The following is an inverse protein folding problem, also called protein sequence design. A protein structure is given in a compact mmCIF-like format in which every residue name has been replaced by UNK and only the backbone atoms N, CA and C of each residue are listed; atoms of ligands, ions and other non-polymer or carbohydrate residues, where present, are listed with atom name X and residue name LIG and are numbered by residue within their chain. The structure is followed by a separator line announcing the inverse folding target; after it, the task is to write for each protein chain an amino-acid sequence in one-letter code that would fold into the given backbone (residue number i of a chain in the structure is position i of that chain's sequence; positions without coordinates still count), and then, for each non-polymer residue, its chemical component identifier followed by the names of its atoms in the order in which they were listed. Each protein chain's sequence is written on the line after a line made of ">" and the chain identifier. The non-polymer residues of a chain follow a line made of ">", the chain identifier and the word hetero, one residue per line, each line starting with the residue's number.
data_IF_174299211187
#
_entry.id   IF_174299211187
#
_cell.length_a   1.000
_cell.length_b   1.000
_cell.length_c   1.000
_cell.angle_alpha   90.00
_cell.angle_beta   90.00
_cell.angle_gamma   90.00
#
_symmetry.space_group_name_H-M   'P 1'
#
loop_
_entity.id
_entity.type
_entity.pdbx_description
1 polymer ?
#
# COMPACT_ATOMS: atom_id res chain seq x y z
N UNK A 1 -0.23 12.53 -61.10
CA UNK A 1 0.04 11.28 -61.51
C UNK A 1 -0.94 9.74 -61.85
N UNK A 2 -1.23 9.03 -62.66
CA UNK A 2 -1.89 7.64 -62.54
C UNK A 2 -1.10 6.87 -61.80
N UNK A 3 -1.52 5.88 -60.95
CA UNK A 3 -2.19 4.49 -60.96
C UNK A 3 -1.42 3.90 -61.49
N UNK A 4 -1.63 2.77 -60.83
CA UNK A 4 -1.36 1.16 -61.16
C UNK A 4 -2.25 0.20 -59.67
N UNK A 5 -2.54 -1.05 -59.66
CA UNK A 5 -3.18 -1.78 -60.34
C UNK A 5 -4.00 -2.93 -59.49
N UNK A 6 -3.00 -3.64 -59.52
CA UNK A 6 -2.80 -5.53 -58.79
C UNK A 6 -2.46 -5.85 -60.05
N UNK A 7 -2.48 -7.40 -60.04
CA UNK A 7 -3.44 -8.15 -59.00
C UNK A 7 -2.09 -9.83 -58.71
N UNK A 8 -3.04 -10.64 -58.26
CA UNK A 8 -3.03 -11.97 -58.42
C UNK A 8 -2.00 -12.85 -58.15
N UNK A 9 -2.15 -13.57 -56.74
CA UNK A 9 -2.38 -15.14 -57.12
C UNK A 9 -1.08 -16.14 -56.36
N UNK A 10 -0.99 -16.98 -55.47
CA UNK A 10 -0.14 -17.88 -55.24
C UNK A 10 0.78 -18.11 -54.41
N UNK A 11 1.49 -18.65 -53.30
CA UNK A 11 0.77 -19.87 -52.85
C UNK A 11 0.81 -20.48 -51.54
N UNK A 12 0.41 -21.73 -51.03
CA UNK A 12 0.23 -22.27 -49.81
C UNK A 12 1.17 -22.60 -49.01
N UNK A 13 1.73 -22.82 -48.12
CA UNK A 13 2.90 -23.08 -47.72
C UNK A 13 2.21 -23.16 -45.64
N UNK A 14 2.13 -24.45 -45.12
CA UNK A 14 1.64 -24.47 -44.03
C UNK A 14 2.33 -24.15 -42.88
N UNK A 15 3.05 -23.23 -42.75
CA UNK A 15 4.26 -22.89 -41.49
C UNK A 15 3.38 -22.18 -40.24
N UNK A 16 4.06 -23.06 -38.91
CA UNK A 16 3.28 -22.91 -37.83
C UNK A 16 3.34 -21.94 -36.98
N UNK A 17 1.87 -21.54 -36.58
CA UNK A 17 1.49 -20.38 -35.81
C UNK A 17 2.63 -20.00 -34.79
N UNK A 18 3.72 -19.22 -35.23
CA UNK A 18 4.44 -18.29 -33.97
C UNK A 18 3.42 -16.82 -33.70
N UNK A 19 2.51 -17.15 -33.11
CA UNK A 19 1.81 -16.70 -32.46
C UNK A 19 2.81 -15.43 -31.41
N UNK A 20 2.91 -14.34 -32.28
CA UNK A 20 3.67 -12.92 -31.30
C UNK A 20 4.10 -13.37 -29.72
N UNK A 21 5.28 -13.46 -29.61
CA UNK A 21 5.31 -13.21 -28.19
C UNK A 21 4.76 -12.16 -27.59
N UNK A 22 3.35 -12.17 -26.52
CA UNK A 22 3.12 -10.96 -25.58
C UNK A 22 4.22 -10.14 -25.45
N UNK A 23 4.97 -9.05 -25.62
CA UNK A 23 5.94 -8.63 -25.08
C UNK A 23 6.01 -8.75 -23.39
N UNK A 24 6.90 -9.69 -22.92
CA UNK A 24 7.06 -10.10 -21.87
C UNK A 24 7.65 -8.71 -21.07
N UNK A 25 6.50 -8.00 -20.40
CA UNK A 25 6.48 -6.85 -19.68
C UNK A 25 7.29 -7.10 -18.43
N UNK A 26 8.26 -6.56 -18.55
CA UNK A 26 8.91 -6.61 -17.20
C UNK A 26 8.66 -5.88 -16.38
N UNK A 27 7.53 -6.19 -15.47
CA UNK A 27 7.40 -5.00 -14.14
C UNK A 27 8.31 -4.29 -14.34
N UNK A 28 7.95 -2.99 -13.49
CA UNK A 28 8.74 -2.31 -12.58
C UNK A 28 9.67 -3.16 -11.47
N UNK A 29 10.45 -2.78 -11.27
CA UNK A 29 11.19 -3.55 -9.92
C UNK A 29 10.28 -2.46 -8.89
N UNK A 30 8.99 -3.51 -8.52
CA UNK A 30 7.90 -2.28 -7.82
C UNK A 30 8.67 -3.18 -6.11
N UNK A 31 8.96 -2.77 -6.17
CA UNK A 31 9.90 -2.36 -4.48
C UNK A 31 9.00 -2.19 -3.46
N UNK A 32 8.42 -3.49 -2.26
CA UNK A 32 7.80 -3.59 -1.76
C UNK A 32 7.71 -2.84 -0.08
N UNK A 33 7.17 -1.96 0.09
CA UNK A 33 6.79 -1.27 1.56
C UNK A 33 6.41 -1.86 2.47
N UNK A 34 6.54 -2.51 3.40
CA UNK A 34 5.99 -2.87 4.61
C UNK A 34 6.14 -1.85 5.93
N UNK A 35 5.28 -2.10 6.94
CA UNK A 35 4.66 -1.03 7.22
C UNK A 35 4.16 -1.71 8.83
N UNK A 36 4.66 -1.55 9.68
CA UNK A 36 4.33 -2.12 11.21
C UNK A 36 3.75 -0.56 11.90
N UNK A 37 2.89 -0.91 12.86
CA UNK A 37 2.32 -0.16 13.48
C UNK A 37 2.24 -0.55 15.20
N UNK A 38 3.30 -0.44 15.80
CA UNK A 38 2.92 -1.09 17.54
C UNK A 38 2.48 -0.33 18.32
N UNK A 39 0.64 -0.44 18.33
CA UNK A 39 0.33 0.12 19.57
C UNK A 39 0.80 -0.37 21.23
N UNK A 40 0.73 0.81 21.40
CA UNK A 40 1.84 0.85 23.20
C UNK A 40 0.61 1.66 24.08
N UNK A 41 0.69 1.29 25.40
CA UNK A 41 0.38 2.28 26.53
C UNK A 41 -0.76 0.98 27.57
N UNK A 42 -1.57 1.63 28.44
CA UNK A 42 -2.91 0.93 29.09
C UNK A 42 -4.15 0.99 28.57
N UNK A 43 -4.12 2.26 27.61
CA UNK A 43 -5.75 2.58 27.14
C UNK A 43 -6.16 1.61 26.11
N UNK A 44 -7.61 1.80 25.76
CA UNK A 44 -8.16 1.35 24.27
C UNK A 44 -8.05 1.76 22.77
N UNK A 45 -7.86 1.94 22.13
CA UNK A 45 -8.02 2.24 21.10
C UNK A 45 -7.68 1.78 19.32
N UNK A 46 -7.92 2.66 18.60
CA UNK A 46 -7.24 1.58 16.85
C UNK A 46 -6.37 2.51 16.13
N UNK A 47 -6.33 1.95 15.31
CA UNK A 47 -5.43 2.17 14.32
C UNK A 47 -5.52 1.98 13.02
N UNK A 48 -6.03 3.29 11.90
CA UNK A 48 -6.75 2.47 10.62
C UNK A 48 -5.76 3.27 9.51
N UNK A 49 -6.11 2.56 8.39
CA UNK A 49 -5.06 3.17 7.33
C UNK A 49 -6.11 3.63 6.23
N UNK A 50 -6.04 4.67 5.66
CA UNK A 50 -6.67 5.51 4.51
C UNK A 50 -7.09 4.88 3.28
N UNK A 51 -6.28 4.23 2.93
CA UNK A 51 -5.69 4.26 1.65
C UNK A 51 -5.89 2.38 1.63
N UNK A 52 -6.55 1.82 0.04
CA UNK A 52 -7.74 1.20 -0.39
C UNK A 52 -6.52 -0.26 -0.59
N UNK A 53 -5.33 -0.25 -0.63
CA UNK A 53 -4.44 -1.04 -1.02
C UNK A 53 -3.46 -1.37 0.53
N UNK A 54 -3.89 -1.18 1.32
CA UNK A 54 -3.31 -1.24 2.74
C UNK A 54 -4.36 -1.27 4.03
N UNK A 55 -3.96 -2.66 4.12
CA UNK A 55 -5.07 -3.53 5.54
C UNK A 55 -4.77 -3.06 6.85
N UNK A 56 -3.94 -2.37 7.26
CA UNK A 56 -4.01 -1.53 8.93
C UNK A 56 -4.72 -1.27 9.03
N UNK A 57 -5.40 -2.66 10.23
CA UNK A 57 -6.90 -2.03 10.71
C UNK A 57 -6.45 -2.72 12.06
N UNK A 58 -5.91 -2.17 12.74
CA UNK A 58 -5.41 -2.72 14.25
C UNK A 58 -5.63 -1.98 15.78
N UNK A 59 -6.11 -2.87 16.54
CA UNK A 59 -6.84 -2.18 18.30
C UNK A 59 -6.19 -2.39 19.15
N UNK A 60 -5.95 -1.72 20.53
CA UNK A 60 -5.13 -2.29 21.75
C UNK A 60 -6.76 -1.85 22.28
N UNK A 61 -6.78 -3.05 23.08
CA UNK A 61 -7.59 -3.28 24.14
C UNK A 61 -6.91 -3.14 25.25
N UNK A 62 -6.83 -2.50 26.76
CA UNK A 62 -6.34 -2.27 27.76
C UNK A 62 -4.82 -3.09 28.10
N UNK A 63 -4.14 -2.50 26.64
CA UNK A 63 -2.63 -2.61 26.87
C UNK A 63 -2.57 -4.09 25.53
N UNK A 64 -3.26 -4.42 25.05
CA UNK A 64 -3.48 -6.08 24.67
C UNK A 64 -3.41 -5.52 23.29
N UNK A 65 -2.83 -5.98 22.16
CA UNK A 65 -2.96 -5.61 20.78
C UNK A 65 -3.30 -6.86 20.09
N UNK A 66 -4.71 -6.09 18.89
CA UNK A 66 -5.01 -7.23 17.73
C UNK A 66 -5.22 -6.88 16.67
N UNK A 67 -5.67 -7.50 15.72
CA UNK A 67 -6.30 -6.90 14.28
C UNK A 67 -5.00 -6.96 13.74
N UNK A 68 -5.28 -6.44 12.44
CA UNK A 68 -4.20 -6.29 11.02
C UNK A 68 -2.93 -5.12 11.95
N UNK A 69 -1.90 -5.53 12.43
CA UNK A 69 -0.77 -4.10 12.80
C UNK A 69 0.16 -3.71 11.52
N UNK A 70 0.00 -5.13 10.41
CA UNK A 70 1.23 -5.16 9.83
C UNK A 70 0.81 -5.24 8.35
N UNK A 71 1.23 -4.60 7.13
CA UNK A 71 0.79 -4.74 5.85
C UNK A 71 2.17 -4.84 5.07
N UNK A 72 2.01 -5.58 4.28
CA UNK A 72 2.97 -5.22 2.77
C UNK A 72 2.72 -5.09 1.36
N UNK A 73 2.90 -3.84 1.09
CA UNK A 73 2.30 -3.43 -0.10
C UNK A 73 3.03 -2.92 -1.72
N UNK A 74 3.69 -3.60 -2.23
CA UNK A 74 3.89 -3.15 -3.40
C UNK A 74 3.15 -2.16 -4.84
N UNK A 75 2.06 -2.32 -4.67
CA UNK A 75 1.48 -1.19 -5.58
C UNK A 75 0.33 -0.65 -5.01
N UNK A 76 0.22 1.12 -5.17
CA UNK A 76 -0.12 2.34 -4.20
C UNK A 76 -1.00 2.82 -5.21
N UNK A 77 -1.31 2.40 -6.53
CA UNK A 77 -2.29 2.69 -7.87
C UNK A 77 -1.40 4.19 -8.15
N UNK A 78 0.07 4.29 -7.36
CA UNK A 78 0.72 5.94 -7.49
C UNK A 78 0.40 7.19 -6.71
N UNK A 79 -0.39 6.99 -5.67
CA UNK A 79 -0.24 7.77 -4.79
C UNK A 79 1.05 7.28 -3.57
N UNK A 80 1.32 8.77 -3.37
CA UNK A 80 3.11 8.93 -2.80
C UNK A 80 2.48 8.87 -0.96
N UNK A 81 1.49 8.87 -0.90
CA UNK A 81 1.37 8.94 1.01
C UNK A 81 0.33 8.02 1.19
N UNK A 82 0.64 7.35 2.15
CA UNK A 82 -0.44 6.51 3.31
C UNK A 82 -0.41 7.13 4.44
N UNK A 83 -1.71 7.42 4.80
CA UNK A 83 -2.18 8.09 6.32
C UNK A 83 -2.94 7.05 6.92
N UNK A 84 -2.16 7.14 8.14
CA UNK A 84 -3.05 6.52 9.52
C UNK A 84 -3.33 6.53 10.30
N UNK A 85 -4.66 6.52 11.00
CA UNK A 85 -5.35 7.86 11.82
C UNK A 85 -5.77 6.85 13.06
N UNK A 86 -5.16 7.12 14.10
CA UNK A 86 -5.62 6.62 15.82
C UNK A 86 -6.74 7.22 16.67
N UNK A 87 -7.59 6.21 16.38
CA UNK A 87 -9.03 6.76 17.15
C UNK A 87 -8.77 5.94 18.65
N UNK A 88 -9.06 7.09 19.84
CA UNK A 88 -9.40 6.40 21.04
C UNK A 88 -10.23 5.93 21.31
N UNK A 89 -10.83 5.31 22.19
CA UNK A 89 -12.02 4.85 22.63
C UNK A 89 -12.05 5.53 23.90
N UNK A 90 -13.57 5.24 24.53
CA UNK A 90 -13.97 5.86 25.31
C UNK A 90 -13.21 5.54 27.04
N UNK A 91 -12.75 6.43 27.58
CA UNK A 91 -12.37 6.20 28.72
C UNK A 91 -10.69 5.76 28.95
N UNK A 92 -10.21 6.16 27.58
CA UNK A 92 -8.65 6.50 27.02
C UNK A 92 -8.39 7.76 26.08
N UNK A 93 -7.26 8.11 26.15
CA UNK A 93 -6.60 8.94 25.28
C UNK A 93 -5.53 8.46 23.83
N UNK A 94 -5.66 9.22 22.76
CA UNK A 94 -4.31 9.07 22.15
C UNK A 94 -3.60 10.15 23.13
N UNK A 95 -2.37 9.27 22.74
CA UNK A 95 -1.06 10.38 23.67
C UNK A 95 0.41 11.07 22.69
N UNK A 96 0.23 10.25 21.43
CA UNK A 96 1.30 10.39 20.19
C UNK A 96 1.05 9.79 19.60
N UNK A 97 1.76 9.95 18.27
CA UNK A 97 3.09 8.94 17.57
C UNK A 97 4.28 9.31 17.88
N UNK A 98 4.89 8.12 17.63
CA UNK A 98 6.48 7.80 17.53
C UNK A 98 6.79 6.92 16.01
N UNK A 99 8.21 7.63 15.79
CA UNK A 99 8.83 7.09 14.54
C UNK A 99 7.79 7.67 13.11
N UNK A 100 6.94 8.08 13.13
CA UNK A 100 5.85 8.91 11.89
C UNK A 100 6.90 10.33 11.23
N UNK A 101 6.85 10.31 10.40
CA UNK A 101 7.57 11.33 9.38
C UNK A 101 6.76 12.71 9.54
N UNK A 102 5.10 12.55 9.48
CA UNK A 102 4.60 13.89 9.45
C UNK A 102 3.55 13.51 10.30
N UNK A 103 2.79 14.59 11.45
CA UNK A 103 2.07 14.26 12.34
C UNK A 103 1.20 15.16 12.54
N UNK A 104 0.15 15.08 12.26
CA UNK A 104 -0.95 16.04 12.35
C UNK A 104 -2.60 15.66 13.18
N UNK A 105 -2.19 15.82 14.93
CA UNK A 105 -3.04 15.54 15.79
C UNK A 105 -2.61 13.97 16.02
N UNK A 106 -4.12 13.35 15.75
CA UNK A 106 -4.15 11.76 15.34
C UNK A 106 -3.83 11.06 14.31
N UNK A 107 -3.22 11.90 13.36
CA UNK A 107 -2.97 11.38 11.66
C UNK A 107 -1.81 11.32 12.29
N UNK A 108 -1.18 10.40 11.57
CA UNK A 108 0.41 10.11 11.09
C UNK A 108 0.32 10.24 9.41
N UNK A 109 1.37 10.80 8.68
CA UNK A 109 1.49 10.70 7.39
C UNK A 109 2.60 10.24 6.67
N UNK A 110 2.76 9.18 6.09
CA UNK A 110 4.14 8.56 5.05
C UNK A 110 4.25 8.65 3.74
N UNK A 111 5.40 9.49 3.36
CA UNK A 111 5.68 9.49 2.34
C UNK A 111 6.36 7.61 2.01
N UNK A 112 5.84 7.67 0.62
CA UNK A 112 6.07 5.64 0.23
C UNK A 112 5.85 6.29 -0.96
N UNK A 113 6.82 7.55 -1.65
CA UNK A 113 7.47 7.44 -2.70
C UNK A 113 9.17 6.87 -2.85
N UNK A 114 9.66 6.52 -1.66
CA UNK A 114 10.79 6.05 -1.63
C UNK A 114 10.21 4.04 -1.09
N UNK A 115 10.85 3.09 -1.04
CA UNK A 115 10.75 1.94 -0.54
C UNK A 115 11.96 1.69 0.21
N UNK A 116 11.04 2.01 1.51
CA UNK A 116 11.97 1.92 2.93
C UNK A 116 10.99 1.53 3.92
N UNK A 117 11.33 0.38 4.59
CA UNK A 117 10.27 0.16 6.17
C UNK A 117 9.84 1.09 7.34
N UNK A 118 8.79 0.60 7.26
CA UNK A 118 8.22 1.81 8.12
C UNK A 118 7.79 0.72 9.57
N UNK A 119 8.31 1.20 10.87
CA UNK A 119 7.78 0.65 12.25
C UNK A 119 7.14 2.16 13.05
N UNK A 120 6.04 2.49 12.90
CA UNK A 120 5.64 3.43 13.68
C UNK A 120 5.19 3.01 14.83
N UNK A 121 4.83 4.02 16.09
CA UNK A 121 4.17 3.81 17.21
C UNK A 121 3.48 4.35 17.79
N UNK A 122 1.85 3.92 17.91
CA UNK A 122 1.00 4.78 18.38
C UNK A 122 0.72 4.61 20.44
N UNK A 123 0.53 5.79 20.91
CA UNK A 123 0.48 5.37 22.25
C UNK A 123 -1.26 5.86 22.92
N UNK A 124 -1.56 4.99 23.65
CA UNK A 124 -2.95 4.86 24.09
C UNK A 124 -2.59 4.88 25.78
N UNK A 125 -3.34 6.01 26.44
CA UNK A 125 -3.18 5.44 28.11
C UNK A 125 -4.89 5.60 28.59
N UNK A 126 -5.34 5.34 29.87
CA UNK A 126 -6.62 5.51 30.42
C UNK A 126 -6.46 7.17 30.49
N UNK A 127 -7.80 7.78 30.49
CA UNK A 127 -8.04 8.73 31.37
C UNK A 127 -8.72 8.80 32.33
#
# INVERSE_FOLDING_TARGET
>A
MSRIAGPLMALLLVGTSTLMFPACSSSPTEEAISVTVALLGTGSGSVTSSHPHADINCTITLGTTSGSCFDDFNDLEGAPSLMLTATAQDGSVFVNWGACPSVQGNVCTIDVTQPEDWVITAGFNLQ
#
